data_IF_071442691195
#
_entry.id   IF_071442691195
#
_cell.length_a   1.000
_cell.length_b   1.000
_cell.length_c   1.000
_cell.angle_alpha   90.00
_cell.angle_beta   90.00
_cell.angle_gamma   90.00
#
_symmetry.space_group_name_H-M   'P 1'
#
loop_
_entity.id
_entity.type
_entity.pdbx_description
1 polymer ?
#
# COMPACT_ATOMS: atom_id res chain seq x y z
N UNK A 1 -0.08 -14.16 1.56
CA UNK A 1 -0.37 -12.37 1.04
C UNK A 1 -0.95 -12.40 -0.26
N UNK A 2 -1.88 -11.35 -0.83
CA UNK A 2 -1.98 -11.02 -2.19
C UNK A 2 -1.07 -10.72 -3.76
N UNK A 3 -0.09 -10.04 -3.19
CA UNK A 3 0.95 -9.50 -3.39
C UNK A 3 2.60 -10.50 -2.93
N UNK A 4 3.34 -10.81 -3.99
CA UNK A 4 4.29 -11.44 -3.93
C UNK A 4 5.52 -10.42 -3.70
N UNK A 5 6.77 -11.04 -3.05
CA UNK A 5 8.33 -10.31 -3.27
C UNK A 5 8.67 -10.44 -4.69
N UNK A 6 8.25 -11.17 -5.38
CA UNK A 6 8.89 -11.81 -6.65
C UNK A 6 8.18 -10.41 -7.68
N UNK A 7 6.60 -10.30 -7.50
CA UNK A 7 6.37 -9.49 -7.89
C UNK A 7 6.26 -7.72 -7.63
N UNK A 8 6.55 -7.45 -6.91
CA UNK A 8 7.60 -5.99 -5.95
C UNK A 8 8.62 -5.83 -6.68
N UNK A 9 9.72 -6.59 -6.83
CA UNK A 9 10.77 -6.50 -7.45
C UNK A 9 10.89 -7.02 -8.51
N UNK A 10 10.21 -7.63 -9.34
CA UNK A 10 9.64 -7.31 -11.13
C UNK A 10 9.24 -5.93 -11.25
N UNK A 11 8.21 -5.61 -10.26
CA UNK A 11 7.64 -4.07 -10.49
C UNK A 11 8.92 -3.07 -10.38
N UNK A 12 9.94 -2.88 -9.46
CA UNK A 12 10.58 -2.11 -9.07
C UNK A 12 11.28 -2.02 -10.16
N UNK A 13 12.37 -3.30 -10.85
CA UNK A 13 12.61 -3.22 -12.21
C UNK A 13 12.66 -2.57 -12.86
N UNK A 14 10.83 -2.52 -13.52
CA UNK A 14 10.52 -1.87 -14.62
C UNK A 14 10.63 -0.59 -14.60
N UNK A 15 10.11 -0.03 -13.27
CA UNK A 15 9.93 1.39 -13.15
C UNK A 15 11.67 1.83 -13.07
N UNK A 16 12.30 1.42 -12.06
CA UNK A 16 14.24 1.62 -12.45
C UNK A 16 14.60 1.92 -14.00
N UNK A 17 13.99 1.57 -14.65
CA UNK A 17 14.20 1.65 -16.72
C UNK A 17 13.52 2.53 -16.64
N UNK A 18 12.72 3.62 -16.00
CA UNK A 18 11.96 4.56 -16.34
C UNK A 18 13.05 6.05 -15.93
N UNK A 19 12.33 7.35 -16.81
CA UNK A 19 12.63 8.50 -16.04
C UNK A 19 11.89 9.10 -15.15
N UNK A 20 10.77 8.53 -14.96
CA UNK A 20 9.58 9.01 -14.28
C UNK A 20 10.36 8.94 -12.40
N UNK A 21 9.78 10.36 -12.03
CA UNK A 21 9.94 10.66 -10.61
C UNK A 21 9.01 9.59 -9.66
N UNK A 22 9.42 8.75 -8.93
CA UNK A 22 8.47 7.69 -8.33
C UNK A 22 8.81 7.57 -6.80
N UNK A 23 7.86 7.03 -6.34
CA UNK A 23 8.29 6.60 -4.60
C UNK A 23 7.40 5.30 -4.59
N UNK A 24 7.88 4.51 -4.10
CA UNK A 24 7.62 2.82 -3.35
C UNK A 24 7.39 3.05 -1.85
N UNK A 25 6.55 3.13 -1.38
CA UNK A 25 6.38 3.10 0.06
C UNK A 25 5.58 1.79 0.60
N UNK A 26 6.81 0.66 1.20
CA UNK A 26 6.00 -0.62 1.80
C UNK A 26 6.04 -0.49 3.24
N UNK A 27 4.75 -0.54 3.90
CA UNK A 27 4.39 -0.69 5.24
C UNK A 27 4.64 -2.10 5.97
N UNK A 28 5.53 -2.07 6.66
CA UNK A 28 5.77 -3.03 7.94
C UNK A 28 4.25 -3.81 8.03
N UNK A 29 4.07 -4.97 8.23
CA UNK A 29 3.09 -5.64 8.52
C UNK A 29 1.49 -5.18 8.52
N UNK A 30 1.60 -4.61 7.46
CA UNK A 30 -0.09 -4.13 6.41
C UNK A 30 -0.15 -5.36 5.84
N UNK A 31 -1.27 -5.86 6.05
CA UNK A 31 -2.00 -6.89 4.82
C UNK A 31 -3.04 -5.87 4.04
N UNK A 32 -3.29 -6.74 2.47
CA UNK A 32 -4.57 -5.95 1.69
C UNK A 32 -5.36 -5.93 2.17
N UNK A 33 -6.01 -4.38 1.94
CA UNK A 33 -7.12 -3.82 2.45
C UNK A 33 -6.82 -3.30 3.90
N UNK A 34 -5.85 -2.65 4.25
CA UNK A 34 -5.41 -1.93 5.50
C UNK A 34 -5.96 -0.77 5.87
N UNK A 35 -6.58 0.04 4.64
CA UNK A 35 -7.05 0.79 5.00
C UNK A 35 -8.34 0.73 5.19
N UNK A 36 -9.02 -0.42 5.52
CA UNK A 36 -10.78 -0.01 5.28
C UNK A 36 -10.74 -0.85 7.25
N UNK A 37 -11.44 -0.41 7.96
CA UNK A 37 -11.52 -0.50 9.40
C UNK A 37 -12.35 -1.58 9.89
N UNK A 38 -13.14 -2.32 8.44
CA UNK A 38 -14.49 -3.59 8.77
C UNK A 38 -13.39 -5.01 8.38
N UNK A 39 -12.00 -4.28 7.39
CA UNK A 39 -10.89 -5.41 7.20
C UNK A 39 -10.56 -6.64 8.03
N UNK A 40 -10.95 -6.64 9.35
CA UNK A 40 -10.31 -7.52 10.35
C UNK A 40 -12.13 -8.91 10.42
N UNK A 41 -13.12 -7.48 10.27
CA UNK A 41 -14.31 -8.65 10.62
C UNK A 41 -14.67 -9.23 9.36
N UNK A 42 -14.37 -8.98 7.89
CA UNK A 42 -14.37 -9.33 7.05
C UNK A 42 -13.67 -10.78 6.48
N UNK A 43 -12.06 -10.57 7.05
CA UNK A 43 -11.38 -11.98 7.52
C UNK A 43 -12.41 -12.63 8.16
N UNK A 44 -12.81 -12.60 9.28
CA UNK A 44 -13.33 -13.71 9.94
C UNK A 44 -14.46 -14.33 9.51
N UNK A 45 -15.20 -12.98 9.25
CA UNK A 45 -16.60 -14.13 8.09
C UNK A 45 -16.56 -14.67 6.87
N UNK A 46 -15.09 -14.09 6.11
CA UNK A 46 -15.15 -14.79 4.33
C UNK A 46 -14.11 -15.80 4.08
N UNK A 47 -12.93 -15.51 5.81
CA UNK A 47 -11.72 -16.32 5.50
C UNK A 47 -10.48 -15.73 4.44
N UNK A 48 -10.76 -14.42 4.71
CA UNK A 48 -9.84 -13.81 3.17
C UNK A 48 -8.59 -12.83 4.14
N UNK A 49 -7.49 -13.55 3.40
CA UNK A 49 -5.74 -12.62 4.25
C UNK A 49 -5.99 -10.89 4.00
N UNK A 50 -6.92 -10.16 4.58
CA UNK A 50 -6.85 -9.00 4.67
C UNK A 50 -7.22 -8.81 6.60
N UNK A 51 -6.58 -7.66 6.87
CA UNK A 51 -6.74 -6.59 7.90
C UNK A 51 -6.54 -5.40 8.20
N UNK A 52 -7.34 -4.90 8.83
CA UNK A 52 -7.05 -3.12 8.78
C UNK A 52 -5.59 -3.11 9.63
N UNK A 53 -5.32 -2.08 9.46
CA UNK A 53 -3.72 -0.90 9.76
C UNK A 53 -3.81 -0.03 10.19
N UNK A 54 -4.30 0.93 11.30
CA UNK A 54 -4.54 2.10 11.03
C UNK A 54 -3.39 3.02 11.16
N UNK A 55 -2.07 2.38 11.16
CA UNK A 55 -0.90 3.18 11.50
C UNK A 55 -0.20 3.06 9.41
N UNK A 56 -0.25 2.66 8.74
CA UNK A 56 -0.71 2.26 7.74
C UNK A 56 -1.71 3.05 6.78
N UNK A 57 -2.73 3.28 7.60
CA UNK A 57 -3.86 3.70 6.46
C UNK A 57 -3.61 5.56 6.83
N UNK A 58 -3.43 6.17 8.34
CA UNK A 58 -3.17 6.95 8.48
C UNK A 58 -1.51 7.35 7.54
N UNK A 59 -0.53 6.86 7.47
CA UNK A 59 0.50 7.11 6.96
C UNK A 59 -0.09 7.32 5.53
N UNK A 60 -0.46 6.50 4.58
CA UNK A 60 -0.44 6.08 3.57
C UNK A 60 -1.10 7.33 3.00
N UNK A 61 -2.08 7.88 3.70
CA UNK A 61 -2.88 9.00 3.61
C UNK A 61 -2.28 10.02 3.34
N UNK A 62 -1.03 10.59 4.28
CA UNK A 62 -0.67 11.91 4.86
C UNK A 62 0.38 11.61 3.77
N UNK A 63 1.09 10.59 2.94
CA UNK A 63 1.87 10.66 1.70
C UNK A 63 1.18 10.95 0.67
N UNK A 64 0.09 10.30 0.45
CA UNK A 64 -0.56 10.91 -0.91
C UNK A 64 -1.16 12.61 -0.80
N UNK A 65 -1.47 12.82 0.19
CA UNK A 65 -2.22 14.28 0.22
C UNK A 65 -0.44 15.30 0.17
N UNK A 66 0.23 14.86 0.77
CA UNK A 66 2.08 15.74 0.43
C UNK A 66 2.27 15.61 -0.79
N UNK A 67 2.40 14.27 -1.53
CA UNK A 67 2.43 14.49 -2.66
C UNK A 67 1.60 15.00 -4.16
N UNK A 68 0.00 15.04 -3.44
CA UNK A 68 -0.88 16.18 -4.33
C UNK A 68 -0.51 17.53 -4.17
N UNK A 69 -0.01 18.06 -2.94
CA UNK A 69 0.23 19.32 -2.37
C UNK A 69 1.83 19.48 -3.31
N UNK A 70 2.08 18.83 -3.31
CA UNK A 70 3.79 18.49 -4.60
C UNK A 70 3.12 19.10 -6.12
N UNK A 71 2.65 17.92 -6.56
CA UNK A 71 2.11 18.32 -8.19
C UNK A 71 1.28 19.26 -8.48
N UNK A 72 0.29 19.80 -7.61
CA UNK A 72 -0.89 20.96 -7.58
C UNK A 72 -0.94 21.99 -7.10
N UNK A 73 0.60 22.15 -6.51
CA UNK A 73 0.84 23.75 -6.23
C UNK A 73 1.90 24.35 -7.00
#
# INVERSE_FOLDING_TARGET
PFVTQEQLDKFEEEIRKTEIGYTIINYQDAKHAFTNPAADSLDEKFNMPIAYNKNADEKSWQEMKEFFKEIFN
#
